data_IF_346708389459
#
_entry.id   IF_346708389459
#
_cell.length_a   1.000
_cell.length_b   1.000
_cell.length_c   1.000
_cell.angle_alpha   90.00
_cell.angle_beta   90.00
_cell.angle_gamma   90.00
#
_symmetry.space_group_name_H-M   'P 1'
#
loop_
_entity.id
_entity.type
_entity.pdbx_description
1 polymer ?
#
# COMPACT_ATOMS: atom_id res chain seq x y z
N UNK A 1 26.33 4.75 12.01
CA UNK A 1 25.51 5.66 11.48
C UNK A 1 24.75 5.40 10.78
N UNK A 2 24.86 4.19 9.67
CA UNK A 2 23.78 3.51 9.31
C UNK A 2 22.70 2.68 9.82
N UNK A 3 22.79 2.25 11.11
CA UNK A 3 22.11 1.47 11.80
C UNK A 3 21.08 2.35 12.94
N UNK A 4 21.00 3.80 12.60
CA UNK A 4 20.09 4.63 12.94
C UNK A 4 19.13 5.02 11.87
N UNK A 5 19.18 4.93 10.66
CA UNK A 5 18.65 5.25 9.35
C UNK A 5 17.59 3.94 9.31
N UNK A 6 18.52 2.95 9.25
CA UNK A 6 17.74 1.28 9.42
C UNK A 6 16.33 0.75 10.61
N UNK A 7 17.16 1.51 11.48
CA UNK A 7 16.07 1.18 12.76
C UNK A 7 14.82 1.95 12.94
N UNK A 8 15.09 3.45 12.59
CA UNK A 8 13.99 4.36 11.67
C UNK A 8 12.95 4.03 10.73
N UNK A 9 13.76 3.33 10.09
CA UNK A 9 12.47 2.72 8.85
C UNK A 9 12.03 1.60 9.33
N UNK A 10 12.90 0.35 9.52
CA UNK A 10 12.08 -0.50 10.11
C UNK A 10 10.75 -0.14 11.60
N UNK A 11 11.18 0.73 12.57
CA UNK A 11 10.12 1.31 13.72
C UNK A 11 8.56 1.66 12.83
N UNK A 12 8.60 2.54 11.35
CA UNK A 12 7.77 3.34 10.89
C UNK A 12 7.24 1.59 10.39
N UNK A 13 7.79 1.20 9.53
CA UNK A 13 7.14 -0.07 8.98
C UNK A 13 6.66 -0.49 9.84
N UNK A 14 7.18 -1.35 11.05
CA UNK A 14 6.39 -1.99 12.34
C UNK A 14 5.26 -1.38 12.71
N UNK A 15 4.96 -0.28 12.74
CA UNK A 15 4.19 1.05 13.26
C UNK A 15 2.86 0.85 12.44
N UNK A 16 3.30 0.49 10.83
CA UNK A 16 2.06 0.48 9.82
C UNK A 16 1.64 -1.14 10.17
N UNK A 17 2.53 -2.09 10.41
CA UNK A 17 1.97 -3.30 10.52
C UNK A 17 0.98 -3.46 11.48
N UNK A 18 1.46 -3.12 12.67
CA UNK A 18 0.88 -3.51 14.21
C UNK A 18 -0.09 -2.32 14.74
N UNK A 19 0.14 -1.11 14.51
CA UNK A 19 -0.75 -0.49 15.48
C UNK A 19 -1.60 0.77 14.29
N UNK A 20 -0.89 1.14 13.39
CA UNK A 20 -1.66 1.60 12.50
C UNK A 20 -3.17 0.94 11.85
N UNK A 21 -4.21 2.06 12.11
CA UNK A 21 -6.19 1.22 11.42
C UNK A 21 -5.69 0.65 10.14
N UNK A 22 -6.47 -0.61 9.89
CA UNK A 22 -6.83 -0.72 8.92
C UNK A 22 -7.95 -0.94 8.55
N UNK A 23 -8.70 -1.06 7.01
CA UNK A 23 -9.81 -1.41 6.77
C UNK A 23 -10.55 -3.02 7.40
N UNK A 24 -11.73 -3.45 7.32
CA UNK A 24 -12.12 -4.82 7.53
C UNK A 24 -11.39 -5.74 6.88
N UNK A 25 -11.20 -5.13 5.42
CA UNK A 25 -10.21 -5.74 4.29
C UNK A 25 -8.86 -5.59 4.21
N UNK A 26 -8.47 -5.40 5.46
CA UNK A 26 -6.69 -5.07 5.46
C UNK A 26 -5.49 -3.92 5.04
N UNK A 27 -6.24 -2.83 4.34
CA UNK A 27 -6.07 -1.52 3.33
C UNK A 27 -5.76 -0.81 4.82
N UNK A 28 -4.24 -0.19 4.88
CA UNK A 28 -3.80 0.46 5.94
C UNK A 28 -4.81 2.09 5.81
N UNK A 29 -5.33 2.60 6.58
CA UNK A 29 -6.37 3.79 6.44
C UNK A 29 -5.29 4.69 7.51
N UNK A 30 -4.65 5.49 6.48
CA UNK A 30 -3.56 7.05 7.40
C UNK A 30 -4.63 8.41 7.60
N UNK A 31 -5.06 8.27 6.39
CA UNK A 31 -5.82 9.51 6.30
C UNK A 31 -7.18 9.01 5.44
N UNK A 32 -8.24 9.51 5.18
CA UNK A 32 -9.38 9.93 4.50
C UNK A 32 -8.82 9.76 2.83
N UNK A 33 -8.61 11.30 2.47
CA UNK A 33 -8.04 11.36 1.48
C UNK A 33 -6.74 10.97 0.91
N UNK A 34 -7.26 9.93 -0.48
CA UNK A 34 -6.16 9.32 -1.20
C UNK A 34 -5.51 8.41 -0.12
N UNK A 35 -5.96 6.90 0.19
CA UNK A 35 -6.18 6.50 1.28
C UNK A 35 -5.19 4.88 0.42
N UNK A 36 -5.58 4.86 -0.62
CA UNK A 36 -4.49 4.18 -1.66
C UNK A 36 -3.18 4.26 -1.93
N UNK A 37 -3.27 6.11 -2.00
CA UNK A 37 -1.53 6.65 -2.47
C UNK A 37 -0.83 6.13 -1.19
N UNK A 38 -1.41 6.01 0.19
CA UNK A 38 -0.75 6.21 1.50
C UNK A 38 -0.19 4.92 2.09
N UNK A 39 -1.28 3.98 1.40
CA UNK A 39 -1.50 2.40 1.40
C UNK A 39 0.15 2.09 0.65
N UNK A 40 -0.07 2.07 -0.82
CA UNK A 40 1.02 1.87 -1.51
C UNK A 40 2.47 2.47 -1.63
N UNK A 41 2.43 3.52 -1.06
CA UNK A 41 3.40 4.41 -0.20
C UNK A 41 4.22 3.37 0.98
N UNK A 42 3.56 3.26 1.90
CA UNK A 42 3.80 1.98 3.25
C UNK A 42 4.55 0.51 2.62
N UNK A 43 3.66 0.54 1.28
CA UNK A 43 4.27 -0.83 1.19
C UNK A 43 5.73 -0.69 -0.05
N UNK A 44 6.09 0.58 -0.26
CA UNK A 44 7.47 0.35 -1.15
C UNK A 44 8.21 1.09 0.00
N UNK A 45 8.26 1.60 0.77
CA UNK A 45 8.57 1.78 2.56
C UNK A 45 8.80 0.47 2.84
N UNK A 46 7.86 -0.55 3.00
CA UNK A 46 8.32 -1.78 3.32
C UNK A 46 9.27 -2.84 2.52
N UNK A 47 9.39 -2.59 1.29
CA UNK A 47 9.75 -3.35 0.32
C UNK A 47 11.29 -2.76 0.53
N UNK A 48 11.26 -1.42 0.62
CA UNK A 48 12.61 -1.09 0.74
C UNK A 48 13.49 -1.86 2.36
N UNK A 49 13.19 -1.47 2.99
CA UNK A 49 13.60 -2.07 4.47
C UNK A 49 13.61 -3.28 4.36
N UNK A 50 12.96 -3.97 3.98
CA UNK A 50 12.93 -5.61 3.37
C UNK A 50 14.74 -5.64 2.48
N UNK A 51 14.71 -5.09 0.99
CA UNK A 51 15.67 -5.09 0.43
C UNK A 51 17.09 -4.31 1.32
N UNK A 52 17.24 -3.70 2.50
CA UNK A 52 18.35 -3.16 2.83
C UNK A 52 18.42 -4.06 4.41
N UNK A 53 17.95 -5.06 4.74
CA UNK A 53 17.88 -6.60 5.30
C UNK A 53 17.13 -6.06 6.75
N UNK A 54 16.31 -4.88 6.96
CA UNK A 54 16.09 -3.99 7.85
C UNK A 54 15.74 -5.13 9.24
N UNK A 55 15.62 -6.05 9.02
CA UNK A 55 14.71 -6.98 10.08
C UNK A 55 15.00 -8.41 9.27
N UNK A 56 15.28 -8.99 10.34
CA UNK A 56 15.08 -10.56 10.67
C UNK A 56 13.70 -11.40 10.00
N UNK A 57 13.01 -10.74 9.99
CA UNK A 57 11.58 -11.04 9.25
C UNK A 57 11.27 -10.40 8.04
N UNK A 58 12.38 -10.36 7.06
CA UNK A 58 12.38 -10.20 5.74
C UNK A 58 11.07 -10.87 4.74
N UNK A 59 10.23 -11.59 5.68
CA UNK A 59 9.13 -12.34 4.59
C UNK A 59 7.99 -11.55 5.12
N UNK A 60 8.09 -10.93 6.09
CA UNK A 60 6.84 -10.24 6.35
C UNK A 60 6.40 -8.46 6.54
N UNK A 61 7.90 -8.22 6.07
CA UNK A 61 7.52 -6.89 5.50
C UNK A 61 7.39 -7.18 3.72
N UNK A 62 8.18 -8.46 3.17
CA UNK A 62 7.37 -8.41 1.41
C UNK A 62 5.70 -8.92 2.22
N UNK A 63 5.56 -9.53 2.93
CA UNK A 63 3.99 -9.91 2.45
C UNK A 63 2.95 -8.94 3.36
N UNK A 64 3.66 -7.79 3.86
CA UNK A 64 2.85 -6.82 4.26
C UNK A 64 2.81 -6.07 2.84
N UNK A 65 3.91 -5.85 2.14
CA UNK A 65 3.91 -4.61 1.14
C UNK A 65 3.15 -5.87 -0.29
N UNK A 66 3.14 -6.87 -0.19
CA UNK A 66 2.44 -7.05 -1.48
C UNK A 66 0.92 -7.32 -0.99
N UNK A 67 0.06 -7.33 -0.04
CA UNK A 67 -1.44 -7.61 0.55
C UNK A 67 -1.69 -5.91 0.24
N UNK A 68 -1.00 -5.01 0.53
CA UNK A 68 -1.56 -3.73 0.10
C UNK A 68 -1.90 -3.50 -1.26
N UNK A 69 -0.74 -4.12 -1.89
CA UNK A 69 -0.81 -3.86 -3.78
C UNK A 69 -1.97 -4.48 -4.44
N UNK A 70 -1.55 -5.84 -3.58
CA UNK A 70 -2.95 -7.05 -3.64
C UNK A 70 -4.50 -6.08 -3.98
N UNK A 71 -4.34 -5.70 -2.70
CA UNK A 71 -5.75 -4.66 -2.24
C UNK A 71 -6.25 -3.61 -3.16
N UNK A 72 -4.69 -3.23 -3.70
CA UNK A 72 -5.52 -1.92 -5.32
C UNK A 72 -5.76 -2.49 -6.12
N UNK A 73 -5.20 -3.55 -6.68
CA UNK A 73 -5.55 -4.19 -7.60
C UNK A 73 -6.40 -5.36 -7.76
N UNK A 74 -6.84 -5.88 -6.73
CA UNK A 74 -8.36 -6.62 -6.26
C UNK A 74 -9.04 -7.19 -5.27
N UNK A 75 -7.71 -8.13 -4.67
CA UNK A 75 -7.81 -8.75 -3.51
C UNK A 75 -8.24 -7.55 -2.26
N UNK A 76 -9.42 -7.06 -2.34
CA UNK A 76 -10.51 -6.81 -1.54
C UNK A 76 -11.49 -7.42 -1.27
N UNK A 77 -12.76 -6.60 -0.26
CA UNK A 77 -13.91 -6.90 0.01
C UNK A 77 -14.56 -6.83 -1.42
N UNK A 78 -14.81 -5.83 -1.70
CA UNK A 78 -15.53 -5.46 -3.10
C UNK A 78 -15.10 -6.36 -4.74
N UNK A 79 -14.23 -7.07 -4.24
CA UNK A 79 -13.44 -7.66 -5.21
C UNK A 79 -12.97 -7.11 -6.74
N UNK A 80 -12.92 -5.49 -6.30
CA UNK A 80 -12.71 -5.22 -8.01
C UNK A 80 -11.42 -4.36 -8.00
N UNK A 81 -10.89 -3.85 -8.85
CA UNK A 81 -9.48 -2.77 -9.34
C UNK A 81 -9.82 -1.46 -8.94
N UNK A 82 -8.65 -1.01 -7.82
CA UNK A 82 -8.67 0.70 -8.06
C UNK A 82 -7.51 1.55 -8.81
N UNK A 83 -7.28 -0.07 -9.79
CA UNK A 83 -6.16 1.05 -10.63
C UNK A 83 -7.39 0.76 -12.11
N UNK A 84 -6.76 1.97 -12.76
CA UNK A 84 -8.02 2.58 -13.63
C UNK A 84 -7.50 1.40 -15.03
N UNK A 85 -8.26 0.89 -15.98
CA UNK A 85 -8.48 0.41 -17.06
C UNK A 85 -7.62 -1.29 -16.61
N UNK A 86 -7.62 -1.50 -15.42
CA UNK A 86 -7.00 -2.55 -15.52
C UNK A 86 -7.82 -3.77 -14.32
N UNK A 87 -7.85 -4.84 -14.68
CA UNK A 87 -8.42 -6.23 -13.52
C UNK A 87 -10.01 -6.22 -13.23
N UNK A 88 -10.67 -6.55 -12.34
CA UNK A 88 -12.01 -6.69 -12.66
C UNK A 88 -13.06 -5.27 -12.15
N UNK A 89 -13.76 -4.97 -12.66
CA UNK A 89 -14.67 -3.56 -11.97
C UNK A 89 -13.56 -2.23 -11.57
N UNK A 90 -12.71 -1.82 -12.70
CA UNK A 90 -11.85 -0.52 -12.37
C UNK A 90 -13.11 0.65 -12.00
N UNK A 91 -12.27 1.26 -11.86
CA UNK A 91 -12.98 3.09 -11.64
C UNK A 91 -12.92 3.80 -13.34
N UNK A 92 -13.82 4.07 -13.40
CA UNK A 92 -14.47 4.52 -15.27
C UNK A 92 -14.59 5.67 -15.11
N UNK A 93 -15.32 6.60 -13.88
CA UNK A 93 -15.07 7.73 -13.61
C UNK A 93 -14.12 8.42 -13.04
N UNK A 94 -12.78 8.71 -13.43
CA UNK A 94 -11.76 9.23 -12.67
C UNK A 94 -11.81 10.50 -12.61
N UNK A 95 -11.83 11.20 -11.59
CA UNK A 95 -11.65 13.11 -11.39
C UNK A 95 -10.57 13.50 -12.05
N UNK A 96 -10.27 13.41 -13.61
CA UNK A 96 -9.69 14.00 -14.28
C UNK A 96 -9.45 14.44 -15.47
N UNK A 97 -9.63 16.08 -16.07
CA UNK A 97 -10.24 16.14 -16.96
C UNK A 97 -10.11 15.96 -18.23
N UNK A 98 -8.75 15.40 -18.75
CA UNK A 98 -8.75 14.81 -19.91
C UNK A 98 -9.23 13.52 -20.39
N UNK A 99 -9.17 12.83 -18.80
CA UNK A 99 -10.09 11.57 -19.67
C UNK A 99 -11.36 11.37 -19.22
N UNK A 100 -12.20 12.85 -18.88
CA UNK A 100 -13.38 13.03 -18.84
C UNK A 100 -14.21 13.40 -20.41
N UNK A 101 -13.18 14.06 -21.31
CA UNK A 101 -13.14 14.29 -22.97
C UNK A 101 -13.14 13.56 -23.71
N UNK A 102 -12.62 12.00 -23.23
CA UNK A 102 -13.30 10.66 -24.18
C UNK A 102 -14.25 10.05 -24.85
N UNK A 103 -14.50 10.03 -25.89
CA UNK A 103 -15.75 9.85 -26.55
C UNK A 103 -16.26 8.42 -26.34
#
# INVERSE_FOLDING_TARGET
RQSKYREAVLSRVNHYRTAQAKTNGGLLKIMQWGALRHAANAAFVARMANALGADNSAGDLLAFAKRQLDYILGANPPQRSYLVGFGRNPPVNPHHRSAHDSP
#
